data_IF_097257912203
#
_entry.id   IF_097257912203
#
_cell.length_a   1.000
_cell.length_b   1.000
_cell.length_c   1.000
_cell.angle_alpha   90.00
_cell.angle_beta   90.00
_cell.angle_gamma   90.00
#
_symmetry.space_group_name_H-M   'P 1'
#
loop_
_entity.id
_entity.type
_entity.pdbx_description
1 polymer ?
#
# COMPACT_ATOMS: atom_id res chain seq x y z
N UNK A 1 14.57 -20.99 -3.65
CA UNK A 1 14.31 -19.63 -2.94
C UNK A 1 13.93 -20.08 -1.12
N UNK A 2 14.85 -18.92 -0.55
CA UNK A 2 15.03 -18.99 0.65
C UNK A 2 13.81 -18.42 1.54
N UNK A 3 13.16 -19.00 2.62
CA UNK A 3 11.83 -18.09 3.42
C UNK A 3 11.74 -17.18 3.67
N UNK A 4 13.08 -15.94 3.52
CA UNK A 4 13.19 -15.21 3.61
C UNK A 4 12.95 -14.74 2.23
N UNK A 5 13.67 -14.88 1.22
CA UNK A 5 12.79 -14.61 0.28
C UNK A 5 11.79 -14.57 -0.35
N UNK A 6 11.26 -15.86 -0.42
CA UNK A 6 9.81 -15.69 -0.22
C UNK A 6 9.06 -14.89 0.50
N UNK A 7 9.32 -14.55 1.64
CA UNK A 7 8.90 -13.22 2.36
C UNK A 7 8.53 -11.75 2.06
N UNK A 8 9.66 -11.81 1.03
CA UNK A 8 10.12 -10.66 0.81
C UNK A 8 9.20 -10.43 -0.60
N UNK A 9 9.54 -11.19 -1.53
CA UNK A 9 8.58 -11.56 -2.75
C UNK A 9 6.70 -11.84 -2.60
N UNK A 10 6.21 -12.22 -1.10
CA UNK A 10 5.05 -12.39 -0.55
C UNK A 10 4.57 -10.97 -0.32
N UNK A 11 5.62 -10.15 0.16
CA UNK A 11 5.44 -8.71 0.68
C UNK A 11 4.83 -7.77 -0.19
N UNK A 12 6.04 -8.00 -1.76
CA UNK A 12 5.85 -7.14 -2.72
C UNK A 12 4.10 -7.57 -3.57
N UNK A 13 3.92 -8.62 -3.42
CA UNK A 13 2.58 -9.15 -4.13
C UNK A 13 1.66 -8.73 -3.61
N UNK A 14 1.42 -8.49 -1.96
CA UNK A 14 1.03 -8.09 -1.54
C UNK A 14 0.85 -6.55 -1.43
N UNK A 15 1.37 -5.86 -1.84
CA UNK A 15 1.40 -4.34 -1.93
C UNK A 15 0.95 -4.20 -3.86
N UNK A 16 1.19 -4.94 -4.54
CA UNK A 16 0.84 -5.21 -6.26
C UNK A 16 -0.56 -5.17 -5.94
N UNK A 17 -1.30 -5.87 -5.17
CA UNK A 17 -2.95 -6.50 -4.82
C UNK A 17 -3.70 -5.55 -4.39
N UNK A 18 -3.30 -4.73 -2.94
CA UNK A 18 -3.61 -3.58 -2.42
C UNK A 18 -3.45 -2.66 -3.60
N UNK A 19 -2.74 -2.03 -4.30
CA UNK A 19 -2.46 -1.19 -5.51
C UNK A 19 -3.42 -1.41 -6.64
N UNK A 20 -3.54 -2.50 -7.00
CA UNK A 20 -4.59 -3.03 -7.84
C UNK A 20 -5.62 -2.74 -7.59
N UNK A 21 -5.95 -2.68 -6.53
CA UNK A 21 -7.82 -3.36 -5.46
C UNK A 21 -8.19 -2.09 -5.30
N UNK A 22 -7.27 -0.61 -5.23
CA UNK A 22 -7.65 0.64 -5.22
C UNK A 22 -7.63 1.24 -6.40
N UNK A 23 -7.31 0.72 -7.38
CA UNK A 23 -6.93 1.12 -8.91
C UNK A 23 -8.73 1.07 -9.42
N UNK A 24 -9.28 -0.35 -9.03
CA UNK A 24 -10.14 -1.54 -9.10
C UNK A 24 -11.41 -0.15 -8.93
N UNK A 25 -11.31 0.40 -7.85
CA UNK A 25 -12.46 0.98 -6.49
C UNK A 25 -12.26 2.29 -7.61
N UNK A 26 -11.29 2.68 -7.62
CA UNK A 26 -10.82 3.78 -8.59
C UNK A 26 -11.77 4.23 -9.62
N UNK A 27 -11.27 3.42 -10.86
CA UNK A 27 -12.15 3.09 -11.90
C UNK A 27 -13.63 3.16 -11.91
N UNK A 28 -13.72 2.15 -10.90
CA UNK A 28 -15.67 2.10 -10.74
C UNK A 28 -16.24 3.35 -10.00
N UNK A 29 -15.80 4.13 -9.31
CA UNK A 29 -15.80 5.17 -8.60
C UNK A 29 -15.81 6.17 -9.83
N UNK A 30 -14.72 6.53 -10.61
CA UNK A 30 -14.64 7.40 -11.83
C UNK A 30 -16.35 7.22 -12.68
N UNK A 31 -16.24 6.00 -13.32
CA UNK A 31 -17.57 5.54 -13.72
C UNK A 31 -18.40 5.67 -12.83
N UNK A 32 -18.87 5.30 -12.09
CA UNK A 32 -19.82 5.51 -11.09
C UNK A 32 -20.36 7.06 -10.73
N UNK A 33 -19.72 7.65 -10.99
CA UNK A 33 -19.45 9.49 -10.57
C UNK A 33 -19.42 10.01 -11.99
N UNK A 34 -19.57 9.72 -13.52
CA UNK A 34 -19.22 10.02 -14.55
C UNK A 34 -21.35 10.41 -14.91
N UNK A 35 -21.52 11.44 -14.99
CA UNK A 35 -22.98 11.87 -15.12
C UNK A 35 -23.40 11.85 -16.26
N UNK A 36 -22.48 11.32 -17.57
CA UNK A 36 -23.47 11.43 -18.53
C UNK A 36 -24.31 10.01 -18.86
N UNK A 37 -23.67 9.05 -17.71
CA UNK A 37 -24.27 7.70 -18.15
C UNK A 37 -25.62 7.52 -17.25
N UNK A 38 -26.52 8.60 -16.42
CA UNK A 38 -27.46 8.79 -16.14
C UNK A 38 -28.54 10.09 -15.72
N UNK A 39 -27.43 10.75 -16.87
CA UNK A 39 -28.40 11.74 -18.10
C UNK A 39 -29.15 11.31 -19.01
N UNK A 40 -30.48 11.44 -18.56
CA UNK A 40 -31.52 11.31 -19.75
C UNK A 40 -31.50 11.96 -20.80
N UNK A 41 -31.19 11.75 -22.28
CA UNK A 41 -31.33 12.36 -22.93
C UNK A 41 -32.45 13.18 -23.56
N UNK A 42 -33.01 14.91 -22.94
CA UNK A 42 -34.36 15.31 -23.24
C UNK A 42 -34.86 15.35 -24.00
N UNK A 43 -35.71 14.59 -24.71
CA UNK A 43 -36.49 14.41 -26.04
C UNK A 43 -36.85 16.08 -26.01
N UNK A 44 -35.98 16.65 -27.21
CA UNK A 44 -36.84 17.32 -27.16
C UNK A 44 -38.44 17.35 -28.04
N UNK A 45 -39.16 18.12 -27.41
CA UNK A 45 -40.62 17.48 -28.08
C UNK A 45 -40.62 18.74 -29.33
N UNK A 46 -40.12 18.75 -30.14
CA UNK A 46 -40.39 19.47 -31.50
C UNK A 46 -40.96 19.46 -32.08
N UNK A 47 -42.75 19.93 -31.64
CA UNK A 47 -43.71 20.12 -32.55
C UNK A 47 -43.42 21.51 -33.12
N UNK A 48 -42.95 21.34 -34.94
CA UNK A 48 -43.27 22.09 -35.97
C UNK A 48 -42.33 22.53 -36.82
N UNK A 49 -42.50 21.70 -37.90
CA UNK A 49 -42.46 22.13 -39.43
C UNK A 49 -41.29 21.72 -40.13
N UNK A 50 -41.46 20.55 -41.22
CA UNK A 50 -40.22 20.38 -42.26
C UNK A 50 -39.77 21.15 -42.78
N UNK A 51 -38.79 20.95 -43.38
CA UNK A 51 -38.04 20.78 -44.44
C UNK A 51 -37.12 19.74 -45.29
N UNK A 52 -37.71 19.02 -46.25
CA UNK A 52 -37.22 18.03 -47.26
C UNK A 52 -35.80 17.40 -47.55
N UNK A 53 -35.81 16.25 -47.95
CA UNK A 53 -34.27 15.49 -47.50
C UNK A 53 -33.79 15.86 -49.59
N UNK A 54 -32.13 15.38 -49.48
CA UNK A 54 -31.87 14.99 -51.09
C UNK A 54 -30.82 14.20 -50.71
N UNK A 55 -30.89 12.95 -51.81
CA UNK A 55 -30.45 11.81 -52.10
C UNK A 55 -29.00 12.34 -53.14
N UNK A 56 -27.96 11.68 -53.55
CA UNK A 56 -27.64 9.92 -53.25
C UNK A 56 -26.37 9.95 -53.73
N UNK A 57 -25.28 9.17 -53.66
CA UNK A 57 -24.57 8.40 -54.56
C UNK A 57 -23.88 6.45 -53.78
N UNK A 58 -24.39 6.24 -54.30
CA UNK A 58 -23.94 4.50 -54.80
C UNK A 58 -22.41 4.07 -54.65
N UNK A 59 -22.21 2.67 -53.62
CA UNK A 59 -21.85 1.98 -54.20
C UNK A 59 -20.02 1.64 -54.26
N UNK A 60 -19.20 0.63 -53.59
CA UNK A 60 -18.74 -0.44 -54.14
C UNK A 60 -17.39 -0.76 -53.44
N UNK A 61 -17.18 -1.76 -52.72
CA UNK A 61 -15.94 -2.22 -52.60
C UNK A 61 -14.44 -1.60 -51.58
N UNK A 62 -14.56 -2.06 -50.31
CA UNK A 62 -13.27 -2.45 -50.00
C UNK A 62 -13.37 -2.73 -47.96
N UNK A 63 -13.12 -3.65 -47.62
CA UNK A 63 -12.87 -4.18 -45.95
C UNK A 63 -11.74 -2.90 -45.71
N UNK A 64 -12.37 -2.16 -45.39
CA UNK A 64 -11.46 -0.86 -44.73
C UNK A 64 -11.93 -1.55 -42.96
N UNK A 65 -11.15 -2.04 -42.64
CA UNK A 65 -10.26 -2.83 -41.51
C UNK A 65 -10.84 -0.87 -40.58
N UNK A 66 -12.04 -1.06 -40.01
CA UNK A 66 -11.85 0.61 -39.07
C UNK A 66 -11.37 0.49 -37.93
N UNK A 67 -9.98 0.94 -38.17
CA UNK A 67 -9.63 1.80 -36.68
C UNK A 67 -10.08 2.26 -36.10
N UNK A 68 -10.14 1.60 -34.78
CA UNK A 68 -10.52 1.65 -33.67
C UNK A 68 -9.98 3.27 -33.01
N UNK A 69 -11.23 4.08 -33.43
CA UNK A 69 -11.37 5.38 -33.35
C UNK A 69 -12.20 5.64 -32.58
N UNK A 70 -12.03 6.09 -30.84
CA UNK A 70 -12.62 6.69 -29.92
C UNK A 70 -14.32 6.10 -30.13
N UNK A 71 -14.02 5.44 -28.80
CA UNK A 71 -15.33 5.86 -27.68
C UNK A 71 -15.30 4.97 -27.03
N UNK A 72 -15.23 4.48 -25.52
CA UNK A 72 -14.76 3.63 -24.42
C UNK A 72 -13.85 2.97 -23.82
N UNK A 73 -12.66 4.50 -23.27
CA UNK A 73 -11.91 4.36 -22.91
C UNK A 73 -12.07 4.25 -20.72
N UNK A 74 -13.59 3.57 -20.51
CA UNK A 74 -14.00 3.27 -19.27
C UNK A 74 -13.40 2.29 -18.62
N UNK A 75 -13.94 1.42 -19.55
CA UNK A 75 -13.63 -0.32 -19.33
C UNK A 75 -12.27 -0.99 -19.86
N UNK A 76 -11.06 -0.27 -20.51
CA UNK A 76 -10.01 -0.69 -20.38
C UNK A 76 -9.18 -0.38 -19.22
N UNK A 77 -9.21 0.45 -18.03
CA UNK A 77 -8.09 0.69 -17.29
C UNK A 77 -8.64 -0.58 -16.09
N UNK A 78 -10.32 -0.53 -15.80
CA UNK A 78 -10.79 -1.51 -15.17
C UNK A 78 -10.45 -3.01 -15.16
N UNK A 79 -10.51 -3.16 -16.70
CA UNK A 79 -10.15 -4.36 -17.37
C UNK A 79 -8.90 -4.47 -16.82
N UNK A 80 -7.81 -3.86 -16.81
CA UNK A 80 -6.64 -3.74 -16.61
C UNK A 80 -6.24 -3.97 -15.15
N UNK A 81 -6.52 -3.04 -13.99
CA UNK A 81 -6.49 -3.39 -13.50
C UNK A 81 -7.29 -4.59 -12.48
N UNK A 82 -8.25 -5.14 -12.96
CA UNK A 82 -8.41 -6.55 -12.52
C UNK A 82 -7.56 -7.60 -13.24
N UNK A 83 -7.21 -7.33 -13.99
CA UNK A 83 -6.31 -8.58 -14.73
C UNK A 83 -5.00 -8.76 -13.76
N UNK A 84 -4.80 -7.02 -13.21
CA UNK A 84 -3.05 -7.25 -12.23
C UNK A 84 -3.33 -7.64 -10.71
N UNK A 85 -4.68 -7.18 -10.84
CA UNK A 85 -5.27 -7.71 -9.44
C UNK A 85 -4.79 -9.55 -9.31
N UNK A 86 -5.61 -9.90 -10.02
CA UNK A 86 -5.65 -11.42 -10.00
C UNK A 86 -4.44 -12.28 -10.23
N UNK A 87 -3.68 -11.28 -11.53
CA UNK A 87 -2.52 -12.03 -11.23
C UNK A 87 -1.50 -11.67 -9.86
N UNK A 88 -1.48 -10.54 -9.50
CA UNK A 88 -0.86 -10.48 -8.05
C UNK A 88 -1.42 -11.20 -6.84
N UNK A 89 -2.66 -11.55 -6.71
CA UNK A 89 -3.24 -12.36 -5.64
C UNK A 89 -2.55 -14.13 -5.96
N UNK A 90 -3.01 -14.02 -7.77
CA UNK A 90 -2.07 -15.69 -7.83
C UNK A 90 -0.82 -15.82 -7.18
N UNK A 91 -0.12 -14.89 -8.01
CA UNK A 91 1.52 -14.87 -7.10
C UNK A 91 1.83 -15.23 -5.72
N UNK A 92 0.97 -14.02 -5.12
CA UNK A 92 0.75 -14.06 -3.43
C UNK A 92 0.51 -15.33 -3.12
N UNK A 93 -0.90 -16.03 -3.66
CA UNK A 93 -0.45 -17.57 -3.17
C UNK A 93 0.16 -18.47 -3.53
N UNK A 94 0.40 -18.45 -4.44
CA UNK A 94 1.85 -19.12 -4.74
C UNK A 94 3.20 -19.38 -3.77
N UNK A 95 3.63 -18.05 -3.47
CA UNK A 95 4.65 -17.73 -2.51
C UNK A 95 3.39 -18.04 -0.85
N UNK A 96 2.54 -17.96 -0.63
CA UNK A 96 1.82 -18.45 0.81
C UNK A 96 1.71 -20.26 0.50
N UNK A 97 2.02 -20.80 -0.28
CA UNK A 97 1.68 -22.08 -0.55
C UNK A 97 3.18 -23.19 -0.31
N UNK A 98 4.39 -21.88 -1.48
CA UNK A 98 6.21 -22.12 -0.95
C UNK A 98 6.41 -22.08 0.34
N UNK A 99 6.24 -21.02 1.29
CA UNK A 99 6.95 -20.92 2.35
C UNK A 99 6.59 -21.93 3.25
N UNK A 100 5.44 -22.78 3.59
CA UNK A 100 5.72 -24.35 4.28
C UNK A 100 6.72 -25.15 3.91
N UNK A 101 6.66 -25.14 2.05
CA UNK A 101 7.52 -26.19 1.46
C UNK A 101 8.84 -25.87 1.07
N UNK A 102 9.15 -24.91 1.85
CA UNK A 102 10.84 -24.10 1.98
C UNK A 102 11.04 -24.59 3.49
N UNK A 103 10.42 -24.42 4.46
CA UNK A 103 10.47 -25.14 5.75
C UNK A 103 11.10 -26.91 6.16
N UNK A 104 10.03 -26.89 5.42
CA UNK A 104 10.05 -29.13 4.90
C UNK A 104 11.57 -29.15 4.36
N UNK A 105 11.69 -28.40 2.83
CA UNK A 105 12.80 -28.96 2.43
C UNK A 105 14.39 -28.43 3.13
N UNK A 106 13.96 -27.36 3.73
CA UNK A 106 15.36 -27.10 4.66
C UNK A 106 15.55 -27.97 5.95
N UNK A 107 14.65 -28.46 6.14
CA UNK A 107 14.58 -30.19 7.28
C UNK A 107 14.91 -31.23 6.75
N UNK A 108 14.83 -31.49 5.75
CA UNK A 108 14.66 -32.32 4.91
C UNK A 108 16.78 -32.45 4.18
N UNK A 109 17.31 -30.98 4.26
CA UNK A 109 18.83 -30.79 3.82
C UNK A 109 18.98 -30.70 4.90
N UNK A 110 18.61 -30.30 6.56
CA UNK A 110 19.12 -30.25 7.76
C UNK A 110 19.42 -31.96 8.04
N UNK A 111 18.70 -32.69 7.88
CA UNK A 111 18.75 -34.04 7.82
C UNK A 111 19.94 -34.49 7.67
N UNK A 112 20.76 -33.67 6.91
CA UNK A 112 21.87 -33.87 6.22
C UNK A 112 23.80 -32.65 6.53
N UNK A 113 22.83 -31.68 6.96
CA UNK A 113 23.72 -30.75 7.46
C UNK A 113 23.30 -29.15 7.93
N UNK A 114 23.85 -29.54 9.22
CA UNK A 114 24.61 -28.09 9.93
C UNK A 114 23.36 -27.25 9.93
N UNK A 115 23.03 -26.50 11.14
CA UNK A 115 22.53 -25.00 11.34
C UNK A 115 23.83 -24.24 11.08
N UNK A 116 23.91 -23.35 9.77
CA UNK A 116 25.10 -22.30 9.80
C UNK A 116 25.23 -21.49 10.86
N UNK A 117 26.48 -21.52 12.11
CA UNK A 117 26.49 -20.66 13.30
C UNK A 117 26.30 -18.97 13.10
N UNK A 118 26.34 -18.55 11.82
CA UNK A 118 26.89 -17.18 11.27
C UNK A 118 25.24 -16.24 11.79
N UNK A 119 24.01 -16.83 11.31
CA UNK A 119 23.09 -16.47 11.75
C UNK A 119 22.26 -16.09 13.72
N UNK A 120 22.75 -17.33 14.53
CA UNK A 120 22.85 -17.69 15.30
C UNK A 120 23.50 -16.53 16.11
N UNK A 121 24.91 -16.42 15.88
CA UNK A 121 25.57 -15.29 16.23
C UNK A 121 25.33 -13.58 16.24
N UNK A 122 24.51 -13.60 15.23
CA UNK A 122 23.67 -12.02 14.52
C UNK A 122 22.62 -11.57 15.87
N UNK A 123 21.82 -12.62 15.75
CA UNK A 123 20.44 -12.38 16.78
C UNK A 123 21.15 -12.23 18.35
N UNK A 124 22.31 -13.20 18.64
CA UNK A 124 22.75 -12.57 20.25
C UNK A 124 23.35 -11.78 20.39
N UNK A 125 24.18 -11.09 19.40
CA UNK A 125 24.88 -9.84 19.53
C UNK A 125 24.02 -8.66 19.73
N UNK A 126 22.83 -8.86 18.80
CA UNK A 126 21.65 -7.82 18.71
C UNK A 126 20.92 -7.81 19.66
N UNK A 127 20.37 -9.26 20.39
CA UNK A 127 19.75 -9.03 22.11
C UNK A 127 20.78 -8.28 22.89
N UNK A 128 22.25 -8.72 22.68
CA UNK A 128 22.76 -7.84 23.93
C UNK A 128 23.16 -6.32 23.66
N UNK A 129 23.25 -5.63 22.28
CA UNK A 129 23.18 -4.33 22.13
C UNK A 129 21.72 -3.89 22.54
N UNK A 130 20.42 -4.76 22.71
CA UNK A 130 19.25 -4.08 23.08
C UNK A 130 19.51 -3.97 24.76
N UNK A 131 20.19 -5.10 24.83
CA UNK A 131 20.02 -5.05 26.52
C UNK A 131 21.02 -3.87 27.47
N UNK A 132 22.38 -3.79 26.90
CA UNK A 132 22.48 -2.48 26.33
C UNK A 132 22.68 -1.38 26.70
N UNK A 133 21.51 -1.23 25.28
CA UNK A 133 20.64 0.14 25.53
C UNK A 133 19.89 0.44 26.20
N UNK A 134 19.30 -0.60 26.34
CA UNK A 134 17.83 -0.61 27.66
C UNK A 134 18.80 -0.41 28.93
N UNK A 135 19.99 -0.56 29.33
CA UNK A 135 20.48 0.00 30.49
C UNK A 135 20.71 1.17 30.53
N UNK A 136 21.78 1.82 29.13
CA UNK A 136 21.86 2.88 29.44
C UNK A 136 20.71 4.59 29.39
N UNK A 137 19.42 3.77 28.77
CA UNK A 137 18.26 4.77 28.85
C UNK A 137 18.17 4.94 30.17
N UNK A 138 17.91 3.24 31.00
CA UNK A 138 17.94 3.93 32.10
C UNK A 138 18.79 4.48 33.54
N UNK A 139 20.09 4.60 32.94
CA UNK A 139 21.30 5.28 33.78
C UNK A 139 20.64 6.80 32.84
N UNK A 140 20.50 7.19 32.20
CA UNK A 140 20.04 8.41 31.28
C UNK A 140 18.94 8.68 32.18
N UNK A 141 17.78 8.18 32.38
CA UNK A 141 16.21 8.67 33.42
C UNK A 141 16.73 9.03 34.69
N UNK A 142 18.00 8.17 35.31
CA UNK A 142 17.67 8.51 36.95
C UNK A 142 18.83 9.58 36.94
N UNK A 143 19.77 9.87 35.66
CA UNK A 143 20.24 11.23 35.92
C UNK A 143 19.49 12.59 35.76
N UNK A 144 18.63 12.66 34.64
CA UNK A 144 17.85 13.72 34.30
C UNK A 144 16.74 13.86 35.71
N UNK A 145 16.66 12.67 36.36
CA UNK A 145 15.52 12.84 37.34
C UNK A 145 16.30 13.78 38.89
N UNK A 146 17.41 13.40 38.70
CA UNK A 146 18.28 14.21 39.55
C UNK A 146 18.65 15.54 39.31
N UNK A 147 18.47 15.76 37.68
CA UNK A 147 18.84 17.13 37.77
C UNK A 147 17.41 17.68 37.95
N UNK A 148 16.18 17.18 37.65
CA UNK A 148 14.81 17.80 37.82
C UNK A 148 15.01 18.11 39.07
N UNK A 149 14.96 17.39 40.51
CA UNK A 149 14.99 17.03 41.67
C UNK A 149 16.20 18.51 42.19
N UNK A 150 17.32 18.39 41.77
CA UNK A 150 17.90 19.98 42.14
C UNK A 150 17.39 21.22 41.39
N UNK A 151 16.73 20.80 40.35
CA UNK A 151 15.92 22.24 39.86
C UNK A 151 14.87 22.74 40.61
N UNK A 152 13.66 21.48 40.99
CA UNK A 152 12.55 21.97 42.11
C UNK A 152 13.51 22.36 43.51
N UNK A 153 14.49 21.94 43.90
CA UNK A 153 15.02 22.44 45.15
C UNK A 153 15.10 23.97 44.76
N UNK A 154 16.19 24.24 43.95
CA UNK A 154 16.56 25.78 43.88
C UNK A 154 15.44 26.48 43.49
N UNK A 155 14.21 26.22 42.91
CA UNK A 155 13.31 26.84 42.84
C UNK A 155 12.55 26.87 44.16
N UNK A 156 12.55 26.27 45.10
CA UNK A 156 11.62 26.26 46.37
C UNK A 156 12.68 27.46 46.77
N UNK A 157 13.84 27.53 46.91
CA UNK A 157 14.67 28.21 47.68
C UNK A 157 14.53 29.46 47.11
N UNK A 158 14.39 29.72 45.71
CA UNK A 158 14.35 31.06 45.49
C UNK A 158 12.72 31.69 45.59
N UNK A 159 11.87 31.05 46.05
CA UNK A 159 10.55 31.05 46.61
C UNK A 159 10.86 31.92 47.74
N UNK A 160 11.12 31.30 48.91
CA UNK A 160 11.54 31.42 50.17
C UNK A 160 12.42 33.25 50.05
N UNK A 161 12.94 33.36 49.06
CA UNK A 161 13.05 35.03 49.13
C UNK A 161 12.44 35.55 48.62
N UNK A 162 11.21 35.48 47.80
CA UNK A 162 10.25 36.02 46.94
C UNK A 162 8.97 36.97 47.69
N UNK A 163 9.11 35.80 49.32
CA UNK A 163 8.29 36.11 50.35
C UNK A 163 8.29 37.63 50.37
N UNK A 164 6.93 38.37 50.00
CA UNK A 164 7.14 40.09 50.57
C UNK A 164 7.19 40.13 52.35
N UNK A 165 8.64 40.80 52.20
CA UNK A 165 8.17 41.63 53.94
C UNK A 165 7.11 42.69 54.15
N UNK A 166 5.89 41.74 54.39
CA UNK A 166 4.93 42.91 55.11
C UNK A 166 5.52 43.95 56.11
N UNK A 167 5.49 45.02 54.89
CA UNK A 167 5.82 46.98 56.18
C UNK A 167 4.56 46.92 56.12
#
# INVERSE_FOLDING_TARGET
MTTQELAMEGEKHLEETIVSAFQIISAMDDELCNPSLWSTPATASSNGTAIVPADAAAIDGAPHHSESGGGGSGNSALDEASVRYKNSVTSLRAVLVAIPNSKKAKASVMENGLETPESVEEIEKLEEQAISLRQEIAKKNVHVKELIDKFRELIADISTWQSPCSV
#
